data_IF_593345697374
#
_entry.id   IF_593345697374
#
_cell.length_a   1.000
_cell.length_b   1.000
_cell.length_c   1.000
_cell.angle_alpha   90.00
_cell.angle_beta   90.00
_cell.angle_gamma   90.00
#
_symmetry.space_group_name_H-M   'P 1'
#
loop_
_entity.id
_entity.type
_entity.pdbx_description
1 polymer ?
#
# COMPACT_ATOMS: atom_id res chain seq x y z
N UNK A 1 -16.53 -46.57 -6.65
CA UNK A 1 -15.69 -45.24 -5.26
C UNK A 1 -15.37 -44.37 -6.07
N UNK A 2 -15.60 -43.17 -6.78
CA UNK A 2 -15.27 -42.06 -7.07
C UNK A 2 -14.52 -40.75 -6.37
N UNK A 3 -13.05 -40.92 -6.65
CA UNK A 3 -12.82 -39.98 -6.12
C UNK A 3 -12.69 -38.64 -6.14
N UNK A 4 -12.39 -37.64 -4.92
CA UNK A 4 -12.86 -36.34 -4.95
C UNK A 4 -12.63 -35.38 -6.22
N UNK A 5 -13.77 -34.96 -6.92
CA UNK A 5 -13.55 -33.77 -7.66
C UNK A 5 -12.74 -32.57 -7.15
N UNK A 6 -11.30 -32.01 -6.93
CA UNK A 6 -11.05 -31.76 -7.05
C UNK A 6 -11.30 -30.25 -7.72
N UNK A 7 -12.42 -29.43 -7.20
CA UNK A 7 -12.67 -27.63 -7.97
C UNK A 7 -11.62 -27.25 -7.38
N UNK A 8 -10.81 -26.68 -9.09
CA UNK A 8 -9.86 -25.98 -8.94
C UNK A 8 -10.67 -24.22 -8.78
N UNK A 9 -10.01 -23.35 -7.64
CA UNK A 9 -9.81 -22.31 -7.75
C UNK A 9 -10.40 -21.13 -9.15
N UNK A 10 -11.14 -20.25 -8.84
CA UNK A 10 -11.04 -19.46 -9.78
C UNK A 10 -10.05 -18.62 -10.34
N UNK A 11 -9.55 -18.53 -11.87
CA UNK A 11 -8.79 -17.91 -12.23
C UNK A 11 -8.02 -17.07 -11.33
N UNK A 12 -6.83 -17.75 -11.73
CA UNK A 12 -5.73 -16.55 -11.22
C UNK A 12 -5.19 -15.78 -12.60
N UNK A 13 -5.57 -14.73 -13.45
CA UNK A 13 -4.88 -14.18 -14.37
C UNK A 13 -4.37 -13.11 -13.72
N UNK A 14 -3.05 -13.35 -14.09
CA UNK A 14 -1.95 -12.47 -13.80
C UNK A 14 -1.65 -12.08 -14.89
N UNK A 15 -2.06 -10.99 -15.87
CA UNK A 15 -1.46 -10.30 -17.11
C UNK A 15 -0.86 -9.44 -16.59
N UNK A 16 0.35 -8.90 -16.59
CA UNK A 16 1.06 -7.58 -16.70
C UNK A 16 0.16 -6.42 -17.37
N UNK A 17 0.18 -4.99 -16.93
CA UNK A 17 -0.39 -4.33 -17.55
C UNK A 17 0.66 -3.80 -18.99
N UNK A 18 -0.21 -4.00 -20.21
CA UNK A 18 0.73 -3.47 -21.48
C UNK A 18 0.92 -2.33 -21.43
N UNK A 19 2.12 -2.43 -22.22
CA UNK A 19 2.32 -0.41 -22.88
C UNK A 19 3.01 -0.80 -23.71
N UNK A 20 1.97 0.29 -24.65
CA UNK A 20 1.53 0.30 -26.42
C UNK A 20 2.33 1.95 -26.72
N UNK A 21 2.74 1.85 -27.59
CA UNK A 21 3.33 3.20 -28.11
C UNK A 21 2.13 3.67 -29.25
N UNK A 22 1.40 4.68 -29.18
CA UNK A 22 1.03 5.09 -30.34
C UNK A 22 1.63 6.09 -31.08
N UNK A 23 1.75 4.93 -32.06
CA UNK A 23 2.22 5.76 -33.50
C UNK A 23 1.65 6.46 -34.66
N UNK A 24 0.67 6.53 -34.38
CA UNK A 24 -0.70 6.66 -35.42
C UNK A 24 -0.82 8.15 -34.53
N UNK A 25 -1.01 8.84 -33.39
CA UNK A 25 -1.33 9.96 -33.22
C UNK A 25 -0.07 11.00 -33.40
N UNK A 26 1.08 10.74 -32.89
CA UNK A 26 1.77 10.90 -33.08
C UNK A 26 2.90 10.85 -34.51
N UNK A 27 2.45 10.06 -35.56
CA UNK A 27 3.10 10.21 -36.69
C UNK A 27 4.12 9.45 -36.46
N UNK A 28 4.74 8.85 -36.11
CA UNK A 28 6.10 8.15 -35.61
C UNK A 28 6.07 6.74 -36.29
N UNK A 29 7.25 6.22 -37.21
CA UNK A 29 8.11 4.78 -37.41
C UNK A 29 8.45 4.29 -36.20
N UNK A 30 7.95 4.10 -35.28
CA UNK A 30 8.90 3.19 -33.86
C UNK A 30 9.26 1.57 -34.53
N UNK A 31 10.17 1.28 -34.49
CA UNK A 31 9.87 0.08 -34.91
C UNK A 31 10.49 -0.82 -33.57
N UNK A 32 10.03 -0.10 -32.50
CA UNK A 32 10.16 -0.69 -30.90
C UNK A 32 9.99 -2.39 -31.21
N UNK A 33 10.89 -3.56 -30.71
CA UNK A 33 10.62 -4.73 -30.91
C UNK A 33 9.74 -4.89 -29.63
N UNK A 34 10.25 -4.62 -28.21
CA UNK A 34 9.49 -4.50 -27.23
C UNK A 34 8.03 -4.18 -26.55
N UNK A 35 7.47 -3.15 -27.80
CA UNK A 35 6.49 -2.90 -26.70
C UNK A 35 5.22 -2.94 -28.20
N UNK A 36 4.11 -3.12 -27.79
CA UNK A 36 3.59 -3.00 -29.31
C UNK A 36 3.12 -1.69 -29.58
N UNK A 37 3.00 -1.55 -30.89
CA UNK A 37 2.56 -0.27 -32.06
C UNK A 37 1.98 -0.21 -32.19
N UNK A 38 0.95 0.81 -31.58
CA UNK A 38 -0.39 0.86 -32.33
C UNK A 38 -0.10 1.78 -33.26
N UNK A 39 -0.67 1.48 -34.76
CA UNK A 39 -0.57 2.09 -36.10
C UNK A 39 -1.84 2.64 -36.50
N UNK A 40 -2.66 2.84 -35.71
CA UNK A 40 -4.10 3.07 -36.07
C UNK A 40 -4.93 1.86 -36.51
N UNK A 41 -4.82 0.76 -36.74
CA UNK A 41 -5.90 -0.24 -37.41
C UNK A 41 -5.20 -1.63 -36.37
N UNK A 42 -6.00 -2.27 -36.17
CA UNK A 42 -5.59 -3.59 -35.57
C UNK A 42 -7.56 -4.31 -35.45
N UNK A 43 -7.62 -5.81 -36.50
CA UNK A 43 -8.22 -6.54 -36.54
C UNK A 43 -9.36 -6.91 -35.08
N UNK A 44 -8.25 -7.04 -34.03
CA UNK A 44 -8.37 -7.38 -32.59
C UNK A 44 -8.97 -6.24 -31.77
N UNK A 45 -8.68 -4.81 -32.26
CA UNK A 45 -9.04 -3.68 -31.27
C UNK A 45 -9.89 -2.79 -32.15
N UNK A 46 -11.33 -2.60 -31.01
CA UNK A 46 -12.07 -1.55 -31.33
C UNK A 46 -11.51 -0.22 -30.93
N UNK A 47 -12.00 1.26 -31.44
CA UNK A 47 -10.88 2.07 -30.54
C UNK A 47 -12.85 3.07 -30.99
N UNK A 48 -12.66 3.51 -29.17
CA UNK A 48 -13.54 4.01 -28.98
C UNK A 48 -13.37 5.63 -28.35
N UNK A 49 -13.90 6.69 -28.89
CA UNK A 49 -13.96 7.72 -28.23
C UNK A 49 -14.66 7.88 -27.20
N UNK A 50 -14.26 7.97 -26.01
CA UNK A 50 -15.15 8.37 -24.26
C UNK A 50 -15.22 9.74 -23.86
N UNK A 51 -16.19 10.49 -24.85
CA UNK A 51 -15.63 11.82 -24.40
C UNK A 51 -17.24 12.37 -23.74
N UNK A 52 -18.34 11.63 -24.23
CA UNK A 52 -19.67 11.26 -23.65
C UNK A 52 -20.56 10.07 -23.46
N UNK A 53 -21.82 10.29 -22.90
CA UNK A 53 -22.09 8.95 -22.57
C UNK A 53 -22.46 8.12 -23.59
N UNK A 54 -22.46 8.32 -24.95
CA UNK A 54 -22.54 7.85 -26.17
C UNK A 54 -21.23 6.93 -26.59
N UNK A 55 -20.04 7.45 -26.10
CA UNK A 55 -19.05 6.75 -26.30
C UNK A 55 -18.63 5.60 -25.22
N UNK A 56 -19.41 5.85 -23.93
CA UNK A 56 -19.44 4.90 -22.99
C UNK A 56 -20.21 3.55 -23.17
N UNK A 57 -21.80 3.89 -23.66
CA UNK A 57 -22.76 3.51 -24.15
C UNK A 57 -21.97 2.37 -25.73
N UNK A 58 -21.54 2.98 -26.17
CA UNK A 58 -20.78 1.66 -27.58
C UNK A 58 -19.56 0.91 -27.27
N UNK A 59 -18.33 1.64 -26.31
CA UNK A 59 -17.91 0.56 -25.22
C UNK A 59 -18.35 -0.72 -24.73
N UNK A 60 -19.16 -0.06 -24.12
CA UNK A 60 -19.45 -0.86 -23.16
C UNK A 60 -20.78 -2.41 -23.91
N UNK A 61 -21.26 -1.85 -25.20
CA UNK A 61 -21.86 -2.69 -26.49
C UNK A 61 -21.25 -3.73 -26.93
N UNK A 62 -19.76 -3.27 -26.82
CA UNK A 62 -18.38 -4.13 -27.53
C UNK A 62 -17.84 -5.05 -26.57
N UNK A 63 -17.99 -5.01 -25.27
CA UNK A 63 -17.20 -6.14 -24.44
C UNK A 63 -18.22 -7.34 -24.61
N UNK A 64 -16.99 -8.29 -24.28
CA UNK A 64 -17.78 -9.87 -25.01
C UNK A 64 -17.30 -9.62 -26.53
N UNK A 65 -17.55 -9.08 -27.66
CA UNK A 65 -17.79 -9.22 -28.71
C UNK A 65 -16.10 -9.27 -29.22
N UNK A 66 -15.52 -8.39 -28.89
CA UNK A 66 -13.64 -8.13 -29.59
C UNK A 66 -13.13 -8.01 -28.62
N UNK A 67 -11.71 -8.80 -28.72
CA UNK A 67 -10.47 -9.03 -28.19
C UNK A 67 -10.30 -7.95 -27.06
N UNK A 68 -10.12 -6.35 -27.61
CA UNK A 68 -9.80 -5.56 -27.46
C UNK A 68 -10.60 -3.96 -27.20
N UNK A 69 -10.97 -3.41 -26.55
CA UNK A 69 -11.51 -2.18 -26.55
C UNK A 69 -10.17 -1.11 -26.02
N UNK A 70 -9.90 -0.09 -27.40
CA UNK A 70 -9.24 0.57 -27.19
C UNK A 70 -9.50 1.98 -26.74
N UNK A 71 -10.01 2.81 -25.66
CA UNK A 71 -10.15 4.38 -25.53
C UNK A 71 -9.18 4.96 -25.62
N UNK A 72 -9.84 6.13 -26.57
CA UNK A 72 -9.48 7.50 -26.28
C UNK A 72 -10.47 8.59 -25.61
N UNK A 73 -9.76 9.32 -24.75
CA UNK A 73 -10.05 10.52 -24.70
C UNK A 73 -9.51 11.79 -24.69
N UNK A 74 -10.71 12.71 -25.03
CA UNK A 74 -9.99 14.03 -24.59
C UNK A 74 -9.58 14.66 -23.34
N UNK A 75 -10.35 13.87 -22.62
CA UNK A 75 -10.61 14.86 -21.59
C UNK A 75 -10.32 13.67 -20.30
N UNK A 76 -10.10 13.58 -18.90
CA UNK A 76 -9.77 12.11 -18.00
C UNK A 76 -11.01 12.05 -17.34
N UNK A 77 -11.79 10.99 -17.74
CA UNK A 77 -13.05 10.69 -16.85
C UNK A 77 -13.10 9.29 -16.03
N UNK A 78 -12.85 9.33 -14.77
CA UNK A 78 -12.46 8.23 -14.30
C UNK A 78 -13.68 7.37 -14.13
N UNK A 79 -14.88 7.70 -13.68
CA UNK A 79 -16.30 6.85 -13.81
C UNK A 79 -16.74 6.42 -14.74
N UNK A 80 -16.45 6.64 -16.29
CA UNK A 80 -17.18 5.97 -17.30
C UNK A 80 -15.98 4.69 -17.40
N UNK A 81 -14.83 5.16 -16.95
CA UNK A 81 -13.05 3.73 -17.57
C UNK A 81 -13.75 2.56 -16.70
N UNK A 82 -13.94 3.08 -15.38
CA UNK A 82 -14.44 2.40 -14.07
C UNK A 82 -15.48 1.15 -14.37
N UNK A 83 -16.54 1.73 -15.26
CA UNK A 83 -17.91 1.20 -15.33
C UNK A 83 -17.61 0.42 -16.60
N UNK A 84 -16.69 0.63 -17.33
CA UNK A 84 -16.49 -0.38 -18.85
C UNK A 84 -15.11 -1.51 -18.15
N UNK A 85 -14.50 -0.95 -17.35
CA UNK A 85 -13.16 -1.90 -16.75
C UNK A 85 -13.95 -3.56 -16.22
N UNK A 86 -15.29 -2.81 -15.25
CA UNK A 86 -15.97 -3.96 -14.74
C UNK A 86 -17.22 -4.73 -15.56
N UNK A 87 -17.64 -4.16 -16.54
CA UNK A 87 -18.03 -5.00 -17.38
C UNK A 87 -17.46 -5.92 -18.53
N UNK A 88 -16.10 -5.16 -18.49
CA UNK A 88 -14.80 -6.31 -19.19
C UNK A 88 -14.24 -7.29 -18.58
N UNK A 89 -14.26 -7.59 -16.85
CA UNK A 89 -13.59 -8.42 -16.07
C UNK A 89 -13.80 -9.57 -16.22
N UNK A 90 -15.03 -10.17 -16.65
CA UNK A 90 -15.62 -11.52 -16.62
C UNK A 90 -15.89 -11.56 -18.32
N UNK A 91 -15.96 -10.80 -19.20
CA UNK A 91 -15.94 -10.47 -20.65
C UNK A 91 -15.18 -11.76 -21.68
N UNK A 92 -13.81 -11.42 -21.11
CA UNK A 92 -12.91 -11.89 -21.81
C UNK A 92 -12.06 -10.66 -23.17
N UNK A 93 -13.04 -9.71 -23.12
CA UNK A 93 -12.80 -8.57 -23.50
C UNK A 93 -11.32 -7.87 -22.89
N UNK A 94 -10.11 -7.16 -23.68
CA UNK A 94 -9.29 -6.20 -22.67
C UNK A 94 -9.56 -5.33 -22.70
N UNK A 95 -9.24 -4.31 -21.75
CA UNK A 95 -9.24 -2.69 -22.02
C UNK A 95 -7.98 -1.89 -22.35
N UNK A 96 -7.62 -1.36 -23.21
CA UNK A 96 -6.73 -0.45 -23.24
C UNK A 96 -7.07 0.75 -23.30
N UNK A 97 -6.10 2.00 -23.12
CA UNK A 97 -6.69 3.48 -22.45
C UNK A 97 -5.19 4.20 -23.02
N UNK A 98 -5.41 5.05 -23.78
CA UNK A 98 -4.57 6.35 -24.71
C UNK A 98 -4.67 7.28 -23.26
N UNK A 99 -3.38 7.80 -22.87
CA UNK A 99 -3.06 8.15 -22.09
C UNK A 99 -1.55 9.47 -23.02
N UNK A 100 -2.25 10.65 -22.22
CA UNK A 100 -0.50 11.72 -23.29
C UNK A 100 -0.82 12.63 -21.68
N UNK A 101 -0.86 12.31 -20.66
CA UNK A 101 -0.69 13.31 -19.54
C UNK A 101 -0.32 12.30 -18.30
N UNK A 102 0.80 12.98 -17.85
CA UNK A 102 0.83 12.08 -16.52
C UNK A 102 0.00 12.11 -15.27
N UNK A 103 -0.88 12.98 -15.19
CA UNK A 103 -1.93 12.49 -14.24
C UNK A 103 -2.71 11.90 -14.08
N UNK A 104 -3.29 11.62 -15.56
CA UNK A 104 -4.07 10.42 -15.91
C UNK A 104 -3.31 8.82 -15.23
N UNK A 105 -2.45 8.61 -15.60
CA UNK A 105 -1.21 7.09 -15.21
C UNK A 105 -1.63 6.81 -14.18
N UNK A 106 -1.86 7.44 -12.80
CA UNK A 106 -1.83 7.01 -11.59
C UNK A 106 -3.76 6.50 -11.62
N UNK A 107 -4.45 7.71 -11.95
CA UNK A 107 -5.71 7.32 -12.22
C UNK A 107 -6.66 6.07 -13.40
N UNK A 108 -5.57 5.81 -14.51
CA UNK A 108 -5.57 4.23 -15.22
C UNK A 108 -5.54 3.50 -14.25
N UNK A 109 -4.48 3.41 -14.19
CA UNK A 109 -3.71 2.16 -12.86
C UNK A 109 -4.56 1.48 -11.81
N UNK A 110 -5.24 2.85 -11.06
CA UNK A 110 -6.35 1.99 -10.00
C UNK A 110 -7.38 2.30 -10.35
N UNK A 111 -8.01 2.61 -11.87
CA UNK A 111 -9.46 2.31 -12.08
C UNK A 111 -10.12 0.94 -11.58
N UNK A 112 -10.99 0.99 -9.88
CA UNK A 112 -11.43 -0.62 -9.56
C UNK A 112 -10.68 -1.29 -9.03
N UNK A 113 -9.21 -0.76 -8.43
CA UNK A 113 -8.39 -1.64 -8.28
C UNK A 113 -8.07 -2.79 -9.56
N UNK A 114 -8.43 -3.31 -10.70
CA UNK A 114 -8.37 -3.99 -11.08
C UNK A 114 -6.96 -3.67 -12.13
N UNK A 115 -7.55 -1.98 -12.29
CA UNK A 115 -7.36 -0.82 -13.60
C UNK A 115 -7.31 -1.66 -15.13
N UNK A 116 -6.99 -1.29 -16.07
CA UNK A 116 -7.01 -1.52 -17.58
C UNK A 116 -5.70 -2.06 -17.57
N UNK A 117 -6.05 -3.35 -18.99
CA UNK A 117 -4.80 -4.52 -19.37
C UNK A 117 -3.63 -3.30 -20.08
N UNK A 118 -4.12 -2.31 -21.41
CA UNK A 118 -2.53 -2.19 -21.54
C UNK A 118 -3.32 -0.42 -21.46
N UNK A 119 -2.11 0.39 -21.42
CA UNK A 119 -2.00 1.74 -21.90
C UNK A 119 -1.54 1.93 -22.78
N UNK A 120 -1.52 3.28 -23.60
CA UNK A 120 -1.20 3.57 -25.03
C UNK A 120 -0.77 4.92 -25.08
N UNK A 121 0.69 4.89 -25.08
CA UNK A 121 1.10 6.42 -24.62
C UNK A 121 1.55 6.66 -26.20
N UNK A 122 2.56 8.39 -25.97
CA UNK A 122 3.14 8.70 -27.06
C UNK A 122 4.61 8.13 -27.32
N UNK A 123 5.48 7.72 -28.16
CA UNK A 123 6.69 8.00 -27.90
C UNK A 123 7.60 8.25 -27.28
N UNK A 124 8.58 7.50 -26.53
CA UNK A 124 9.51 7.68 -25.46
C UNK A 124 10.16 9.06 -25.31
N UNK A 125 11.41 9.29 -26.52
CA UNK A 125 11.49 10.59 -27.23
C UNK A 125 10.39 11.79 -26.69
N UNK A 126 9.41 11.99 -26.86
CA UNK A 126 7.95 12.82 -26.78
C UNK A 126 7.45 13.02 -25.69
N UNK A 127 7.68 11.79 -24.21
CA UNK A 127 7.65 11.77 -23.44
C UNK A 127 7.98 11.05 -22.43
N UNK A 128 9.20 11.53 -22.04
CA UNK A 128 10.19 10.49 -21.52
C UNK A 128 9.84 10.31 -19.61
N UNK A 129 8.77 11.48 -19.35
CA UNK A 129 8.40 11.32 -17.82
C UNK A 129 7.49 10.28 -17.57
N UNK A 130 6.35 10.59 -18.68
CA UNK A 130 5.50 9.96 -18.68
C UNK A 130 5.93 8.07 -19.13
N UNK A 131 6.47 8.16 -19.48
CA UNK A 131 7.67 6.63 -19.71
C UNK A 131 7.93 5.80 -18.44
N UNK A 132 8.35 6.93 -17.30
CA UNK A 132 9.16 6.65 -16.39
C UNK A 132 8.18 6.24 -15.23
N UNK A 133 6.72 6.95 -15.19
CA UNK A 133 5.87 6.69 -14.44
C UNK A 133 5.30 5.14 -15.18
N UNK A 134 4.61 4.95 -16.30
CA UNK A 134 4.33 3.89 -16.73
C UNK A 134 5.09 2.44 -16.73
N UNK A 135 6.53 2.73 -16.56
CA UNK A 135 7.10 1.19 -16.12
C UNK A 135 7.01 1.13 -14.38
N UNK A 136 6.92 2.22 -13.76
CA UNK A 136 6.72 2.05 -12.21
C UNK A 136 5.55 1.59 -11.77
N UNK A 137 4.56 1.93 -12.62
CA UNK A 137 3.33 1.34 -12.57
C UNK A 137 3.07 0.16 -12.83
N UNK A 138 3.94 -0.51 -14.27
CA UNK A 138 3.59 -1.54 -14.84
C UNK A 138 4.50 -2.25 -14.42
N UNK A 139 5.71 -2.10 -13.30
CA UNK A 139 6.43 -2.94 -12.27
C UNK A 139 5.60 -3.26 -10.99
N UNK A 140 4.87 -2.09 -10.49
CA UNK A 140 3.94 -2.06 -9.37
C UNK A 140 2.92 -3.38 -8.99
N UNK A 141 2.60 -3.58 -10.00
CA UNK A 141 0.93 -4.23 -10.24
C UNK A 141 1.84 -5.58 -9.73
N UNK A 142 3.23 -6.06 -10.30
CA UNK A 142 3.51 -7.51 -9.86
C UNK A 142 2.93 -7.38 -8.06
N UNK A 143 2.48 -8.42 -8.01
CA UNK A 143 2.33 -8.43 -6.32
C UNK A 143 3.51 -8.63 -5.78
N UNK A 144 3.75 -7.81 -4.86
CA UNK A 144 4.98 -7.61 -4.08
C UNK A 144 5.07 -8.92 -3.06
N UNK A 145 5.32 -10.00 -3.64
CA UNK A 145 6.42 -10.80 -2.83
C UNK A 145 7.44 -10.29 -3.28
N UNK A 146 7.98 -8.91 -2.78
CA UNK A 146 9.01 -8.48 -2.89
C UNK A 146 10.23 -9.49 -1.98
N UNK A 147 10.85 -10.81 -1.79
CA UNK A 147 11.36 -11.44 -1.15
C UNK A 147 12.80 -10.79 -0.79
N UNK A 148 12.87 -9.77 -1.55
CA UNK A 148 14.25 -8.72 -1.18
C UNK A 148 13.88 -8.00 -0.10
N UNK A 149 14.43 -8.31 1.45
CA UNK A 149 14.51 -7.49 2.36
C UNK A 149 13.61 -7.56 3.70
N UNK A 150 12.03 -8.77 3.29
CA UNK A 150 11.47 -8.21 4.28
C UNK A 150 11.80 -8.33 5.70
N UNK A 151 11.85 -7.18 6.69
CA UNK A 151 12.65 -6.99 7.82
C UNK A 151 11.86 -8.43 8.90
N UNK A 152 12.53 -9.42 9.16
CA UNK A 152 12.00 -10.45 10.08
C UNK A 152 11.33 -10.58 11.54
N UNK A 153 9.94 -11.05 11.41
CA UNK A 153 9.46 -10.79 12.80
C UNK A 153 9.31 -11.11 13.61
N UNK A 154 9.73 -10.78 14.95
CA UNK A 154 10.07 -11.61 16.02
C UNK A 154 9.42 -11.15 17.12
N UNK A 155 9.51 -11.77 18.59
CA UNK A 155 8.72 -11.87 19.71
C UNK A 155 9.57 -11.29 20.95
N UNK A 156 8.75 -10.13 21.88
CA UNK A 156 9.63 -9.70 23.04
C UNK A 156 8.76 -9.41 23.64
N UNK A 157 8.84 -9.94 25.42
CA UNK A 157 8.12 -10.32 26.14
C UNK A 157 8.08 -8.88 26.69
N UNK A 158 6.90 -9.14 27.62
CA UNK A 158 7.07 -7.14 28.19
C UNK A 158 7.31 -7.51 29.92
N UNK A 159 8.58 -6.57 30.06
CA UNK A 159 9.32 -7.28 31.39
C UNK A 159 8.64 -5.89 32.04
N UNK A 160 7.94 -4.69 31.56
CA UNK A 160 7.55 -3.55 32.63
C UNK A 160 6.20 -2.63 31.97
N UNK A 161 5.61 -2.83 33.06
CA UNK A 161 4.46 -1.21 32.00
C UNK A 161 4.23 -0.37 33.59
N UNK A 162 4.71 0.84 32.98
CA UNK A 162 4.73 1.88 34.42
C UNK A 162 4.07 3.00 33.25
N UNK A 163 3.25 3.92 34.50
CA UNK A 163 2.74 5.24 33.80
C UNK A 163 4.00 5.99 33.48
N UNK A 164 4.27 6.73 32.67
CA UNK A 164 4.82 7.97 31.61
C UNK A 164 3.99 9.10 32.14
N UNK A 165 3.11 9.59 32.43
CA UNK A 165 2.66 10.98 32.94
C UNK A 165 2.10 11.75 31.62
N UNK A 166 1.98 12.88 31.64
CA UNK A 166 1.57 13.39 30.56
C UNK A 166 2.14 14.01 29.73
N UNK A 167 2.05 12.99 27.97
CA UNK A 167 2.94 13.59 27.02
C UNK A 167 2.33 13.94 26.05
N UNK A 168 2.82 14.36 24.89
CA UNK A 168 2.47 14.43 23.42
C UNK A 168 2.52 13.31 22.83
N UNK A 169 1.16 13.22 21.91
CA UNK A 169 1.26 11.50 20.97
C UNK A 169 0.56 11.90 19.68
N UNK A 170 1.33 11.11 18.74
CA UNK A 170 0.38 11.08 17.21
C UNK A 170 -0.21 10.33 16.82
N UNK A 171 -1.23 10.49 16.26
CA UNK A 171 -2.23 9.54 15.49
C UNK A 171 -1.88 9.68 14.68
N UNK A 172 -1.66 8.53 13.33
CA UNK A 172 -1.43 8.90 12.41
C UNK A 172 -2.75 8.29 11.58
N UNK A 173 -3.17 9.30 10.83
CA UNK A 173 -4.71 8.37 9.64
C UNK A 173 -4.00 8.25 8.36
N UNK A 174 -4.21 7.28 7.82
CA UNK A 174 -4.11 6.76 6.54
C UNK A 174 -5.10 7.47 5.57
N UNK A 175 -4.53 7.46 4.53
CA UNK A 175 -5.39 7.60 3.18
C UNK A 175 -6.09 6.28 2.62
N UNK A 176 -5.84 4.85 3.66
CA UNK A 176 -6.59 3.69 3.23
C UNK A 176 -7.28 3.18 4.69
N UNK A 177 -8.15 2.45 4.22
CA UNK A 177 -8.23 1.62 5.20
C UNK A 177 -7.43 0.15 5.88
N UNK A 178 -7.56 -0.15 7.43
CA UNK A 178 -6.77 -1.24 7.83
C UNK A 178 -7.75 -2.76 8.21
N UNK A 179 -7.36 -3.53 8.03
CA UNK A 179 -7.83 -4.98 8.39
C UNK A 179 -7.67 -5.22 9.73
N UNK A 180 -8.09 -6.00 10.11
CA UNK A 180 -7.96 -6.71 11.35
C UNK A 180 -6.80 -7.31 11.46
N UNK A 181 -6.03 -7.53 12.39
CA UNK A 181 -4.08 -7.93 12.35
C UNK A 181 -3.07 -6.67 11.79
N UNK A 182 -3.84 -5.52 10.82
CA UNK A 182 -3.06 -5.05 10.66
C UNK A 182 -2.47 -3.26 11.36
N UNK A 183 -1.15 -2.59 11.49
CA UNK A 183 -0.72 -1.71 11.90
C UNK A 183 0.47 -1.09 11.47
N UNK A 184 1.67 -0.19 12.08
CA UNK A 184 2.44 0.39 11.42
C UNK A 184 3.34 0.06 12.76
N UNK A 185 4.88 -0.42 12.49
CA UNK A 185 5.63 -0.55 13.51
C UNK A 185 6.29 0.64 13.92
N UNK A 186 6.13 1.10 15.33
CA UNK A 186 6.21 2.03 16.06
C UNK A 186 7.31 2.01 17.24
N UNK A 187 8.30 2.40 18.18
CA UNK A 187 9.31 2.28 19.15
C UNK A 187 10.10 3.55 19.62
N UNK A 188 10.35 3.31 20.50
CA UNK A 188 11.07 4.54 21.24
C UNK A 188 12.40 4.30 20.93
N UNK A 189 12.88 3.15 20.07
CA UNK A 189 14.60 2.64 19.75
C UNK A 189 13.96 2.40 18.26
N UNK A 190 14.93 2.61 17.15
CA UNK A 190 14.92 2.53 15.81
C UNK A 190 15.35 0.38 16.08
N UNK A 191 15.80 0.42 16.57
CA UNK A 191 16.20 -1.09 16.93
C UNK A 191 15.49 -2.26 17.29
N UNK A 192 13.98 -1.54 17.70
CA UNK A 192 13.05 -2.44 18.32
C UNK A 192 11.77 -1.84 18.02
N UNK A 193 10.97 -2.02 16.96
CA UNK A 193 10.01 -1.71 16.96
C UNK A 193 9.01 -2.27 17.34
N UNK A 194 7.16 -1.90 17.75
CA UNK A 194 6.52 -2.73 17.90
C UNK A 194 5.26 -2.37 16.66
N UNK A 195 4.29 -3.48 16.59
CA UNK A 195 3.41 -3.54 15.62
C UNK A 195 2.24 -2.93 16.33
N UNK A 196 1.91 -1.77 16.24
CA UNK A 196 0.93 -1.06 16.50
C UNK A 196 -0.30 -1.05 15.61
N UNK A 197 -1.51 -1.79 16.34
CA UNK A 197 -3.07 -2.14 15.70
C UNK A 197 -3.50 -0.75 15.43
N UNK A 198 -4.07 -1.08 13.93
CA UNK A 198 -4.68 0.03 13.47
C UNK A 198 -6.33 -0.13 14.44
N UNK A 199 -7.01 1.37 14.65
CA UNK A 199 -8.43 1.18 15.68
C UNK A 199 -9.57 1.00 14.29
N UNK A 200 -9.31 -0.29 14.52
CA UNK A 200 -10.37 -1.52 13.60
C UNK A 200 -11.13 -2.48 14.50
N UNK A 201 -11.09 -2.45 15.94
CA UNK A 201 -11.84 -3.25 16.57
C UNK A 201 -12.89 -2.15 17.75
N UNK A 202 -13.76 -2.45 17.38
CA UNK A 202 -14.83 -1.58 18.12
C UNK A 202 -14.37 -1.28 19.18
N UNK A 203 -14.92 -0.17 20.17
CA UNK A 203 -14.86 0.07 21.50
C UNK A 203 -16.21 -0.26 21.98
N UNK A 204 -16.55 -0.05 23.30
CA UNK A 204 -17.87 -0.17 23.79
C UNK A 204 -18.47 1.70 23.90
N UNK A 205 -17.40 2.34 23.79
CA UNK A 205 -17.73 3.56 24.15
C UNK A 205 -17.44 4.10 22.69
N UNK A 206 -16.32 4.58 21.86
CA UNK A 206 -16.34 5.40 20.54
C UNK A 206 -16.15 4.01 19.63
N UNK A 207 -16.99 4.38 18.05
CA UNK A 207 -16.40 3.98 16.82
C UNK A 207 -15.36 3.46 16.63
N UNK A 208 -15.03 2.59 16.02
CA UNK A 208 -13.42 1.91 15.45
C UNK A 208 -13.65 3.61 14.30
N UNK A 209 -11.95 3.55 13.97
CA UNK A 209 -11.74 4.33 12.50
C UNK A 209 -10.67 3.82 12.35
N UNK A 210 -11.04 2.54 11.25
CA UNK A 210 -9.86 1.64 10.94
C UNK A 210 -8.99 2.33 9.57
N UNK A 211 -8.79 3.26 9.76
CA UNK A 211 -7.56 4.11 9.03
C UNK A 211 -6.54 4.76 9.52
N UNK A 212 -7.12 4.73 11.44
CA UNK A 212 -6.41 5.29 12.11
C UNK A 212 -5.64 4.18 12.97
N UNK A 213 -3.99 4.77 13.39
CA UNK A 213 -3.07 4.28 13.96
C UNK A 213 -2.95 5.08 15.25
N UNK A 214 -2.76 4.88 16.62
CA UNK A 214 -2.60 5.77 17.47
C UNK A 214 -1.10 5.17 18.12
N UNK A 215 -0.34 5.83 17.17
CA UNK A 215 0.89 4.95 17.21
C UNK A 215 1.83 5.80 18.43
N UNK A 216 1.92 6.38 18.88
CA UNK A 216 3.10 6.62 20.01
C UNK A 216 3.12 8.19 20.41
N UNK A 217 4.50 8.37 21.31
CA UNK A 217 4.85 9.51 21.96
C UNK A 217 5.76 10.33 20.26
N UNK A 218 5.67 11.44 20.75
CA UNK A 218 6.24 12.44 19.68
C UNK A 218 7.33 12.14 18.94
N UNK A 219 8.15 10.91 20.07
CA UNK A 219 9.61 10.68 19.86
C UNK A 219 9.63 9.48 19.62
N UNK A 220 8.68 8.69 19.22
CA UNK A 220 8.98 7.47 18.84
C UNK A 220 9.29 7.34 17.51
N UNK A 221 10.29 6.43 17.05
CA UNK A 221 10.40 6.49 15.13
C UNK A 221 9.25 5.39 15.04
N UNK A 222 9.16 5.75 13.42
CA UNK A 222 8.16 4.43 12.69
C UNK A 222 8.56 4.05 11.67
N UNK A 223 8.41 2.58 10.78
CA UNK A 223 9.13 2.23 9.69
C UNK A 223 8.56 3.19 8.67
N UNK A 224 8.98 3.60 7.61
CA UNK A 224 8.66 4.35 6.94
C UNK A 224 8.25 2.92 5.55
N UNK A 225 7.83 3.64 4.50
CA UNK A 225 7.47 2.27 3.55
C UNK A 225 8.83 1.92 2.64
N UNK A 226 9.79 2.50 2.84
CA UNK A 226 11.14 2.72 1.50
C UNK A 226 11.89 1.70 3.02
N UNK A 227 11.31 1.04 4.07
CA UNK A 227 12.08 0.34 5.25
C UNK A 227 13.41 1.13 5.95
N UNK A 228 12.96 2.66 5.93
CA UNK A 228 13.46 3.87 6.70
C UNK A 228 12.98 3.65 7.81
N UNK A 229 13.98 4.51 8.56
CA UNK A 229 13.01 4.64 10.23
C UNK A 229 12.62 5.91 9.90
N UNK A 230 11.75 6.96 10.90
CA UNK A 230 11.71 8.55 11.08
C UNK A 230 10.65 8.90 12.24
N UNK A 231 10.82 9.58 13.05
CA UNK A 231 10.61 10.07 13.90
C UNK A 231 9.32 10.57 13.87
N UNK A 232 7.86 10.20 14.82
CA UNK A 232 6.34 10.56 14.72
C UNK A 232 6.26 11.97 14.35
N UNK A 233 6.78 13.19 14.90
CA UNK A 233 7.56 14.09 14.95
C UNK A 233 7.44 14.71 13.83
N UNK A 234 8.42 14.04 12.86
CA UNK A 234 8.74 14.74 11.98
C UNK A 234 7.81 14.22 10.72
N UNK A 235 7.30 13.35 10.73
CA UNK A 235 6.28 12.91 9.82
C UNK A 235 5.10 13.88 9.01
N UNK A 236 4.84 13.73 7.73
CA UNK A 236 3.79 14.89 7.39
C UNK A 236 3.06 14.29 6.12
N UNK A 237 1.30 14.83 6.13
CA UNK A 237 0.55 14.03 5.10
C UNK A 237 1.03 14.14 3.83
N UNK A 238 1.36 13.46 2.83
CA UNK A 238 1.63 12.62 1.87
C UNK A 238 2.99 11.66 1.88
N UNK A 239 3.63 11.88 3.31
CA UNK A 239 4.52 10.83 3.77
C UNK A 239 4.20 9.18 3.97
N UNK A 240 4.97 8.13 3.08
CA UNK A 240 4.42 6.64 3.38
C UNK A 240 4.85 6.03 4.42
N UNK A 241 4.03 5.27 4.79
CA UNK A 241 4.64 4.35 6.19
C UNK A 241 4.24 2.72 5.56
N UNK A 242 5.13 1.94 6.39
CA UNK A 242 4.51 0.06 5.84
C UNK A 242 3.60 -0.01 6.83
N UNK A 243 2.55 -0.80 6.05
CA UNK A 243 1.62 -1.73 7.51
C UNK A 243 2.03 -2.87 7.08
N UNK A 244 1.99 -3.58 8.29
CA UNK A 244 2.76 -5.08 8.54
C UNK A 244 0.99 -5.48 9.37
N UNK A 245 1.57 -6.95 9.14
CA UNK A 245 0.15 -8.01 9.82
C UNK A 245 1.15 -8.72 10.60
N UNK A 246 0.60 -9.42 11.37
CA UNK A 246 1.99 -10.88 12.19
C UNK A 246 2.57 -11.69 11.02
N UNK A 247 1.94 -11.84 9.63
CA UNK A 247 2.22 -12.35 8.95
C UNK A 247 3.49 -11.89 7.42
N UNK A 248 3.87 -10.46 8.04
CA UNK A 248 4.44 -9.51 7.63
C UNK A 248 4.56 -8.27 7.01
N UNK A 249 5.13 -7.64 6.13
CA UNK A 249 4.54 -6.63 5.22
C UNK A 249 3.37 -6.84 4.67
N UNK A 250 2.47 -5.93 4.55
CA UNK A 250 1.44 -6.25 3.61
C UNK A 250 1.34 -5.28 2.44
N UNK A 251 1.59 -3.50 2.67
CA UNK A 251 1.11 -2.84 1.73
C UNK A 251 2.27 -1.53 1.79
N UNK A 252 2.86 -0.50 1.08
CA UNK A 252 2.76 0.84 1.94
C UNK A 252 1.50 2.02 1.33
N UNK A 253 1.16 2.53 2.72
CA UNK A 253 0.14 3.70 2.90
C UNK A 253 0.51 4.66 2.74
N UNK A 254 -0.34 5.75 2.42
CA UNK A 254 -0.07 7.38 3.00
C UNK A 254 -0.76 7.75 3.59
N UNK A 255 0.23 8.56 4.42
CA UNK A 255 -0.50 9.30 5.48
C UNK A 255 -1.52 10.47 5.07
N UNK A 256 -2.48 10.38 5.08
CA UNK A 256 -3.67 11.46 4.93
C UNK A 256 -4.22 12.80 6.13
N UNK A 257 -3.57 12.40 7.31
CA UNK A 257 -3.81 13.27 7.98
C UNK A 257 -2.84 12.82 9.77
N UNK A 258 -1.85 13.57 10.29
CA UNK A 258 -1.44 13.60 11.95
C UNK A 258 -2.26 14.52 12.91
N UNK A 259 -2.74 13.67 13.91
CA UNK A 259 -3.18 14.57 14.84
C UNK A 259 -2.58 14.18 16.01
N UNK A 260 -1.88 15.19 16.58
CA UNK A 260 -0.83 15.61 18.03
C UNK A 260 -1.70 15.85 19.36
N UNK A 261 -1.17 15.28 20.35
CA UNK A 261 -2.59 15.88 21.42
C UNK A 261 -1.86 14.80 22.48
N UNK A 262 -1.79 15.72 23.71
CA UNK A 262 -1.28 15.76 24.84
C UNK A 262 -2.48 14.63 25.69
N UNK A 263 -1.94 13.53 25.90
CA UNK A 263 -2.47 12.57 26.70
C UNK A 263 -1.60 11.76 27.25
N UNK A 264 -2.19 11.06 29.04
CA UNK A 264 -1.60 10.04 29.92
C UNK A 264 -1.52 9.41 28.83
N UNK A 265 0.08 8.70 29.41
CA UNK A 265 1.10 7.96 28.49
C UNK A 265 1.18 6.62 29.55
N UNK A 266 1.32 5.39 28.73
CA UNK A 266 2.39 4.08 29.27
C UNK A 266 3.78 3.90 29.02
N UNK A 267 4.21 3.73 29.48
CA UNK A 267 5.81 3.25 29.04
C UNK A 267 5.42 1.63 29.34
N UNK A 268 5.61 1.06 28.19
CA UNK A 268 6.04 -0.56 28.22
C UNK A 268 7.22 -1.35 27.61
N UNK A 269 7.86 -1.22 28.16
CA UNK A 269 9.11 -2.24 28.41
C UNK A 269 9.53 -3.63 27.96
N UNK A 270 9.71 -3.67 26.74
CA UNK A 270 9.61 -5.33 26.66
C UNK A 270 11.18 -5.87 25.86
N UNK A 271 11.46 -7.12 26.09
CA UNK A 271 12.96 -7.85 26.43
C UNK A 271 13.07 -8.92 25.75
N UNK A 272 14.29 -8.97 24.79
CA UNK A 272 14.45 -10.73 23.96
C UNK A 272 15.81 -11.02 24.62
N UNK A 273 16.10 -12.19 24.37
CA UNK A 273 17.41 -12.81 24.43
C UNK A 273 18.45 -11.44 23.64
N UNK A 274 18.23 -10.98 23.08
CA UNK A 274 19.47 -10.52 22.16
C UNK A 274 19.42 -8.26 22.55
N UNK A 275 17.83 -7.65 23.16
CA UNK A 275 17.87 -6.70 22.88
C UNK A 275 16.54 -6.14 24.34
N UNK A 276 17.03 -5.16 24.28
CA UNK A 276 16.03 -4.44 25.55
C UNK A 276 15.40 -3.13 24.28
N UNK A 277 14.14 -2.91 24.84
CA UNK A 277 13.16 -1.65 24.05
C UNK A 277 12.28 -1.70 24.54
N UNK A 278 11.34 -0.20 24.49
CA UNK A 278 10.52 0.29 25.28
C UNK A 278 9.77 1.03 24.08
N UNK A 279 8.07 1.30 24.25
CA UNK A 279 7.15 2.40 23.35
C UNK A 279 6.48 2.85 24.64
N UNK A 280 6.66 3.95 24.63
CA UNK A 280 5.38 5.14 25.03
C UNK A 280 4.24 5.45 24.28
N UNK A 281 3.03 4.79 24.92
CA UNK A 281 1.83 5.20 23.95
C UNK A 281 0.35 5.71 24.75
N UNK A 282 -0.32 6.42 24.10
CA UNK A 282 -1.56 6.51 25.03
C UNK A 282 -2.18 5.38 25.89
N UNK A 283 -2.32 5.91 27.57
CA UNK A 283 -3.12 4.63 28.09
C UNK A 283 -4.51 5.41 28.24
N UNK A 284 -5.26 4.15 26.65
CA UNK A 284 -6.18 4.08 26.40
C UNK A 284 -6.93 2.35 25.74
N UNK A 285 -7.92 2.51 26.14
CA UNK A 285 -8.35 0.75 24.98
C UNK A 285 -8.53 0.58 24.01
N UNK A 286 -8.23 2.06 23.37
CA UNK A 286 -8.35 1.95 21.38
C UNK A 286 -6.80 1.95 21.26
N UNK A 287 -5.94 1.54 22.09
CA UNK A 287 -3.98 1.37 21.70
C UNK A 287 -4.02 -0.25 22.23
N UNK A 288 -3.56 -0.87 20.84
CA UNK A 288 -3.73 -1.95 20.82
C UNK A 288 -2.31 -2.46 19.99
N UNK A 289 -1.92 -3.07 20.81
CA UNK A 289 -0.34 -3.91 20.54
C UNK A 289 -0.79 -5.01 19.44
N UNK A 290 -0.21 -6.10 18.64
CA UNK A 290 -0.01 -6.87 18.20
C UNK A 290 0.48 -7.86 18.86
N UNK A 291 -0.06 -9.59 19.26
CA UNK A 291 0.60 -10.40 19.93
C UNK A 291 0.93 -11.33 18.30
N UNK A 292 1.92 -12.49 18.68
CA UNK A 292 2.70 -12.93 18.06
C UNK A 292 1.03 -14.20 17.63
N UNK A 293 0.30 -13.98 17.78
CA UNK A 293 -0.92 -14.70 17.28
C UNK A 293 -1.78 -13.99 16.36
N UNK A 294 -1.14 -12.61 15.79
CA UNK A 294 -2.19 -11.87 15.12
C UNK A 294 -2.96 -11.04 16.25
N UNK A 295 -3.32 -11.73 17.18
CA UNK A 295 -4.55 -10.70 17.95
C UNK A 295 -3.79 -9.58 18.18
N UNK A 296 -4.90 -8.24 18.63
CA UNK A 296 -5.04 -6.94 19.14
C UNK A 296 -4.97 -7.16 20.64
N UNK A 297 -4.09 -7.27 21.09
CA UNK A 297 -3.99 -6.41 22.80
C UNK A 297 -4.10 -5.52 23.30
N UNK A 298 -4.88 -5.03 24.28
CA UNK A 298 -5.13 -3.57 24.60
C UNK A 298 -3.93 -3.12 25.58
N UNK A 299 -3.32 -2.05 25.35
CA UNK A 299 -1.99 -1.47 26.03
C UNK A 299 -2.53 -1.16 27.55
N UNK A 300 -3.74 -0.87 28.09
CA UNK A 300 -4.58 -1.28 29.24
C UNK A 300 -4.39 -2.06 30.17
N UNK A 301 -4.46 -3.65 29.17
CA UNK A 301 -4.25 -4.54 29.52
C UNK A 301 -3.30 -5.98 29.51
N UNK A 302 -2.11 -4.96 29.13
CA UNK A 302 -0.71 -5.76 28.61
C UNK A 302 -0.51 -5.46 30.29
N UNK A 303 0.50 -6.72 30.85
CA UNK A 303 1.18 -7.09 32.45
C UNK A 303 2.46 -7.56 31.56
N UNK A 304 3.29 -7.77 32.65
CA UNK A 304 4.64 -8.44 32.38
C UNK A 304 4.51 -10.13 32.47
N UNK A 305 5.19 -10.71 31.38
CA UNK A 305 5.10 -12.01 30.88
C UNK A 305 4.29 -12.05 29.29
N UNK A 306 3.68 -10.81 29.00
CA UNK A 306 2.74 -11.11 27.40
C UNK A 306 3.84 -10.79 26.51
N UNK A 307 3.45 -11.21 25.24
CA UNK A 307 4.59 -11.85 24.28
C UNK A 307 3.49 -10.87 23.17
N UNK A 308 4.81 -9.97 21.92
CA UNK A 308 4.53 -8.90 21.58
C UNK A 308 5.46 -9.20 20.55
N UNK A 309 4.50 -8.57 19.07
CA UNK A 309 5.09 -8.82 17.72
C UNK A 309 5.85 -7.63 17.25
N UNK A 310 7.31 -7.38 17.69
CA UNK A 310 8.23 -6.89 17.10
C UNK A 310 9.03 -6.59 15.91
N UNK A 311 9.35 -5.49 15.20
CA UNK A 311 10.67 -5.86 14.43
C UNK A 311 12.05 -5.45 14.96
N UNK A 312 12.93 -6.53 14.71
CA UNK A 312 13.87 -5.81 15.45
C UNK A 312 15.34 -5.55 14.09
N UNK A 313 15.65 -4.24 14.16
CA UNK A 313 16.47 -3.76 13.02
C UNK A 313 17.51 -4.40 13.50
N UNK A 314 18.03 -5.25 12.93
CA UNK A 314 19.87 -6.07 12.69
C UNK A 314 20.95 -4.77 12.16
N UNK A 315 20.41 -3.78 11.77
CA UNK A 315 21.58 -3.00 12.49
C UNK A 315 21.16 -1.78 12.42
N UNK A 316 21.73 0.05 12.43
CA UNK A 316 21.10 0.80 12.84
C UNK A 316 20.75 1.64 11.72
N UNK A 317 19.70 1.68 11.37
CA UNK A 317 19.35 2.75 10.28
C UNK A 317 18.78 4.17 11.00
N UNK A 318 20.02 4.68 10.96
CA UNK A 318 19.48 6.20 11.61
C UNK A 318 19.82 6.95 10.45
N UNK A 319 18.89 7.65 10.00
CA UNK A 319 18.59 8.95 9.00
C UNK A 319 19.55 8.13 7.63
N UNK A 320 18.49 6.89 6.94
CA UNK A 320 18.76 7.28 5.38
C UNK A 320 19.82 6.11 4.74
N UNK A 321 20.70 5.95 6.27
CA UNK A 321 21.83 5.34 5.61
C UNK A 321 22.41 4.35 6.74
N UNK A 322 22.67 2.91 5.78
CA UNK A 322 23.64 1.72 7.16
C UNK A 322 24.75 2.49 7.57
N UNK A 323 25.13 3.43 8.86
CA UNK A 323 26.10 3.60 9.69
C UNK A 323 26.62 2.17 10.34
N UNK A 324 27.76 1.94 9.99
CA UNK A 324 28.91 0.80 11.02
C UNK A 324 29.22 1.69 12.12
N UNK A 325 28.46 1.96 12.99
CA UNK A 325 28.78 3.10 14.16
C UNK A 325 28.13 2.21 15.61
N UNK A 326 28.30 2.34 16.48
CA UNK A 326 27.66 2.27 17.78
C UNK A 326 26.99 3.40 18.55
N UNK A 327 26.39 2.80 18.05
CA UNK A 327 25.17 4.56 19.23
C UNK A 327 24.31 3.19 19.97
N UNK A 328 24.43 4.01 21.11
CA UNK A 328 23.75 3.30 22.00
C UNK A 328 22.76 4.46 22.55
N UNK A 329 21.39 4.39 22.31
CA UNK A 329 20.53 4.92 22.34
C UNK A 329 20.04 4.37 24.10
N UNK A 330 19.20 4.81 24.83
CA UNK A 330 19.18 5.25 26.35
C UNK A 330 17.58 5.35 26.79
#
# INVERSE_FOLDING_TARGET
MKGPVRMRPPHIWGDLMEIWIDAEKYETTSNNSEYRVWKGQDPEVAVVELDDFKGQDEAMSLVGLVPWVMMRCSDWKMIPLENIVAAASDSGTKVAVSISEEIDIQGVAFALEQGVDAIVIPPEELSPSLWSSALKIAEERIPVRDDRNNPELSTAIVSSVTTAGLGERVCVDLAEILSDGEGIFVGSSSSCLCLVHGETVPSQYVPSRPFRVNAGAVHSYVLMGDGSTKYLCELSSGDQVAVYSDIGLTRIATIGRLKIERRPLLKISLESENFTGNILVQQAETVRLVTPSGSAVSVTKIKSGDEITVLNGGGMRHIGKSIQGEVSEK
#
